data_IF_786669051204
#
_entry.id   IF_786669051204
#
_cell.length_a   1.000
_cell.length_b   1.000
_cell.length_c   1.000
_cell.angle_alpha   90.00
_cell.angle_beta   90.00
_cell.angle_gamma   90.00
#
_symmetry.space_group_name_H-M   'P 1'
#
loop_
_entity.id
_entity.type
_entity.pdbx_description
1 polymer ?
#
# COMPACT_ATOMS: atom_id res chain seq x y z
N UNK A 1 20.85 4.51 25.73
CA UNK A 1 19.94 3.90 24.87
C UNK A 1 18.44 4.23 26.32
N UNK A 2 17.90 5.23 25.87
CA UNK A 2 16.61 5.69 27.33
C UNK A 2 15.66 4.40 26.58
N UNK A 3 15.41 3.41 27.63
CA UNK A 3 14.27 2.45 28.00
C UNK A 3 13.21 2.85 28.68
N UNK A 4 11.83 3.29 28.20
CA UNK A 4 10.61 3.30 28.62
C UNK A 4 10.00 2.08 29.82
N UNK A 5 10.02 2.18 30.82
CA UNK A 5 9.41 1.07 31.46
C UNK A 5 7.76 1.20 30.65
N UNK A 6 7.20 -0.19 30.35
CA UNK A 6 6.12 -0.88 30.05
C UNK A 6 6.40 -0.89 28.47
N UNK A 7 7.20 -0.43 27.59
CA UNK A 7 7.45 -0.11 26.51
C UNK A 7 8.34 -1.01 25.64
N UNK A 8 7.96 -2.19 24.69
CA UNK A 8 8.73 -2.94 24.04
C UNK A 8 10.04 -2.41 23.38
N UNK A 9 11.46 -2.01 23.75
CA UNK A 9 12.35 -1.76 23.24
C UNK A 9 13.05 -1.49 21.46
N UNK A 10 11.90 -2.90 20.93
CA UNK A 10 11.15 -2.53 19.53
C UNK A 10 10.32 -1.98 19.03
N UNK A 11 9.51 -1.12 19.76
CA UNK A 11 8.67 -0.37 19.26
C UNK A 11 9.08 0.79 19.17
N UNK A 12 10.33 1.04 18.16
CA UNK A 12 10.54 2.28 17.62
C UNK A 12 9.92 2.87 16.15
N UNK A 13 9.55 4.14 16.07
CA UNK A 13 8.39 4.68 15.60
C UNK A 13 8.49 4.25 14.35
N UNK A 14 9.54 4.15 13.77
CA UNK A 14 10.18 3.60 12.81
C UNK A 14 9.87 2.04 11.86
N UNK A 15 9.54 1.26 12.67
CA UNK A 15 8.94 -0.60 13.08
C UNK A 15 7.78 -0.43 13.08
N UNK A 16 6.77 0.27 13.45
CA UNK A 16 5.15 -0.04 13.76
C UNK A 16 4.78 -0.18 12.32
N UNK A 17 4.07 -1.23 12.55
CA UNK A 17 2.93 -1.45 11.60
C UNK A 17 1.23 -0.74 11.78
N UNK A 18 0.92 0.26 10.89
CA UNK A 18 -0.79 0.52 11.12
C UNK A 18 -1.34 -0.06 11.21
N UNK A 19 -2.37 -0.06 12.46
CA UNK A 19 -3.53 -0.63 12.84
C UNK A 19 -4.17 -1.43 12.25
N UNK A 20 -4.42 -0.40 10.48
CA UNK A 20 -5.15 -0.47 9.46
C UNK A 20 -4.52 -0.55 8.12
N UNK A 21 -4.31 -1.66 7.20
CA UNK A 21 -3.93 -1.49 5.98
C UNK A 21 -4.45 0.21 5.25
N UNK A 22 -3.64 1.07 4.78
CA UNK A 22 -3.88 1.85 4.44
C UNK A 22 -3.45 2.04 2.19
N UNK A 23 -4.39 1.53 1.57
CA UNK A 23 -4.42 1.25 0.34
C UNK A 23 -3.90 2.67 -0.82
N UNK A 24 -2.65 2.26 -1.44
CA UNK A 24 -1.95 3.66 -1.93
C UNK A 24 -3.19 4.30 -2.91
N UNK A 25 -4.34 3.93 -3.48
CA UNK A 25 -5.30 4.41 -4.24
C UNK A 25 -5.85 5.43 -3.29
N UNK A 26 -6.31 5.12 -2.00
CA UNK A 26 -6.57 6.15 -1.21
C UNK A 26 -5.97 7.73 -1.26
N UNK A 27 -4.65 7.47 -0.37
CA UNK A 27 -3.78 8.64 -1.04
C UNK A 27 -3.10 9.15 -2.20
N UNK A 28 -3.84 8.54 -3.52
CA UNK A 28 -3.64 9.04 -4.18
C UNK A 28 -5.27 9.96 -4.54
N UNK A 29 -6.46 9.29 -3.90
CA UNK A 29 -7.64 10.41 -4.25
C UNK A 29 -7.63 11.33 -2.97
N UNK A 30 -7.22 11.37 -2.01
CA UNK A 30 -6.92 12.56 -1.34
C UNK A 30 -5.58 13.68 -2.25
N UNK A 31 -4.81 13.48 -2.61
CA UNK A 31 -3.63 14.25 -3.36
C UNK A 31 -4.42 14.72 -4.98
N UNK A 32 -5.21 14.00 -5.31
CA UNK A 32 -5.69 14.61 -6.89
C UNK A 32 -7.01 15.65 -6.12
N UNK A 33 -7.36 15.45 -4.95
CA UNK A 33 -8.90 15.83 -4.51
C UNK A 33 -8.07 17.60 -3.95
N UNK A 34 -6.82 17.56 -3.00
CA UNK A 34 -6.41 18.60 -2.94
C UNK A 34 -5.43 19.27 -3.71
N UNK A 35 -5.30 19.06 -5.03
CA UNK A 35 -4.81 19.52 -6.11
C UNK A 35 -6.05 20.05 -7.12
N UNK A 36 -7.06 19.56 -6.98
CA UNK A 36 -8.47 20.19 -7.72
C UNK A 36 -8.54 19.46 -8.74
N UNK A 37 -8.28 18.01 -9.11
CA UNK A 37 -7.71 17.31 -10.63
C UNK A 37 -8.65 16.84 -10.50
N UNK A 38 -9.98 16.49 -11.38
CA UNK A 38 -10.85 16.13 -11.76
C UNK A 38 -10.39 14.47 -11.50
N UNK A 39 -11.04 13.58 -11.49
CA UNK A 39 -10.72 12.13 -11.74
C UNK A 39 -11.64 11.63 -13.23
N UNK A 40 -12.50 12.39 -13.71
CA UNK A 40 -12.97 12.11 -14.80
C UNK A 40 -11.26 12.95 -16.00
N UNK A 41 -11.28 14.04 -16.11
CA UNK A 41 -10.05 14.57 -16.55
C UNK A 41 -8.89 13.67 -16.50
N UNK A 42 -8.33 13.09 -15.60
CA UNK A 42 -7.27 12.45 -15.00
C UNK A 42 -7.39 10.88 -15.55
N UNK A 43 -8.40 10.43 -15.78
CA UNK A 43 -8.61 8.96 -16.46
C UNK A 43 -7.98 9.07 -17.99
N UNK A 44 -8.89 10.21 -18.58
CA UNK A 44 -8.86 10.82 -19.85
C UNK A 44 -7.38 10.62 -20.36
N UNK A 45 -6.45 11.68 -19.69
CA UNK A 45 -4.92 12.18 -19.99
C UNK A 45 -4.42 10.80 -19.55
N UNK A 46 -4.74 9.94 -18.71
CA UNK A 46 -3.82 8.73 -18.13
C UNK A 46 -4.51 7.70 -19.59
N UNK A 47 -5.64 7.68 -20.32
CA UNK A 47 -6.01 6.54 -21.17
C UNK A 47 -6.67 5.59 -20.68
N UNK A 48 -7.16 5.89 -19.52
CA UNK A 48 -7.42 4.99 -18.55
C UNK A 48 -9.27 5.04 -18.52
N UNK A 49 -9.98 3.98 -18.56
CA UNK A 49 -11.55 4.11 -18.44
C UNK A 49 -12.20 4.95 -16.98
N UNK A 50 -12.75 5.67 -16.80
CA UNK A 50 -13.22 6.37 -15.43
C UNK A 50 -13.72 5.34 -14.13
N UNK A 51 -14.15 4.61 -14.73
CA UNK A 51 -14.02 3.20 -13.91
C UNK A 51 -13.52 2.70 -13.28
N UNK A 52 -12.35 2.10 -14.19
CA UNK A 52 -11.26 1.70 -13.94
C UNK A 52 -10.19 2.49 -12.51
N UNK A 53 -10.50 4.01 -12.90
CA UNK A 53 -9.62 4.50 -11.78
C UNK A 53 -10.28 4.64 -11.07
N UNK A 54 -11.78 4.93 -10.92
CA UNK A 54 -12.44 4.81 -9.40
C UNK A 54 -12.49 3.70 -8.74
N UNK A 55 -11.92 2.67 -9.26
CA UNK A 55 -11.48 1.23 -8.51
C UNK A 55 -10.28 1.28 -7.84
N UNK A 56 -9.56 1.38 -9.06
CA UNK A 56 -7.92 1.96 -7.85
C UNK A 56 -8.19 3.04 -6.85
N UNK A 57 -9.08 4.10 -7.11
CA UNK A 57 -8.87 5.24 -5.97
C UNK A 57 -9.59 4.79 -5.04
N UNK A 58 -10.61 3.70 -5.16
CA UNK A 58 -11.59 3.12 -3.82
C UNK A 58 -10.86 2.05 -3.31
N UNK A 59 -9.56 1.55 -3.57
CA UNK A 59 -8.91 0.50 -3.12
C UNK A 59 -9.33 -1.16 -3.42
N UNK A 60 -10.31 -1.09 -4.83
CA UNK A 60 -10.81 -2.21 -5.17
C UNK A 60 -9.89 -3.09 -6.16
N UNK A 61 -9.12 -2.06 -6.60
CA UNK A 61 -7.85 -2.91 -7.43
C UNK A 61 -6.10 -2.04 -6.80
N UNK A 62 -5.62 -3.05 -7.11
CA UNK A 62 -4.36 -2.37 -6.63
C UNK A 62 -3.72 -1.40 -8.44
N UNK A 63 -2.76 -0.84 -7.63
CA UNK A 63 -1.86 -0.13 -8.30
C UNK A 63 -0.65 -0.90 -9.00
N UNK A 64 -0.44 -1.06 -10.23
CA UNK A 64 0.36 -1.82 -11.05
C UNK A 64 1.08 -0.73 -11.36
N UNK A 65 2.36 -0.89 -11.58
CA UNK A 65 3.48 -0.04 -12.22
C UNK A 65 3.22 0.29 -13.41
N UNK A 66 2.41 0.38 -14.20
CA UNK A 66 1.89 0.92 -15.42
C UNK A 66 1.23 1.89 -15.11
N UNK A 67 0.03 1.83 -14.02
CA UNK A 67 -0.75 3.34 -13.37
C UNK A 67 0.30 3.67 -12.76
N UNK A 68 1.09 3.13 -11.38
CA UNK A 68 2.09 4.01 -11.00
C UNK A 68 2.85 5.54 -11.58
N UNK A 69 2.89 4.50 -12.72
CA UNK A 69 4.07 5.77 -14.52
C UNK A 69 3.50 6.45 -14.35
N UNK A 70 2.08 6.37 -14.75
CA UNK A 70 0.76 7.20 -15.28
C UNK A 70 0.64 8.46 -13.91
N UNK A 71 0.25 7.80 -12.53
CA UNK A 71 0.36 9.18 -11.66
C UNK A 71 1.72 9.62 -11.21
N UNK A 72 2.69 9.14 -11.73
CA UNK A 72 3.87 9.92 -11.25
C UNK A 72 3.96 11.29 -12.45
N UNK A 73 3.46 10.78 -13.62
CA UNK A 73 3.46 11.52 -14.85
C UNK A 73 2.35 12.89 -14.28
N UNK A 74 1.50 12.47 -13.72
CA UNK A 74 0.36 13.23 -13.65
C UNK A 74 0.58 14.16 -11.90
N UNK A 75 1.03 13.87 -11.09
CA UNK A 75 1.19 14.40 -9.98
C UNK A 75 2.65 14.36 -9.58
N UNK A 76 3.54 13.90 -10.17
CA UNK A 76 5.06 14.47 -10.07
C UNK A 76 5.97 13.62 -9.13
N UNK A 77 4.61 13.02 -8.31
CA UNK A 77 5.34 12.21 -7.59
C UNK A 77 5.73 10.37 -7.85
N UNK A 78 6.92 10.18 -7.49
CA UNK A 78 7.84 9.16 -8.01
C UNK A 78 7.18 7.70 -8.03
N UNK A 79 7.29 6.93 -9.10
CA UNK A 79 6.06 5.43 -9.07
C UNK A 79 6.38 4.73 -8.04
N UNK A 80 7.75 4.89 -7.60
CA UNK A 80 8.29 3.61 -6.51
C UNK A 80 7.77 4.04 -5.43
N UNK A 81 6.91 4.55 -4.89
CA UNK A 81 6.70 5.10 -3.46
C UNK A 81 4.99 4.47 -3.53
N UNK A 82 4.03 4.47 -5.04
CA UNK A 82 3.20 4.61 -5.03
C UNK A 82 3.27 2.42 -5.30
N UNK A 83 4.26 1.90 -5.89
CA UNK A 83 5.26 0.75 -5.64
C UNK A 83 4.91 -0.09 -4.22
N UNK A 84 5.86 0.90 -3.59
CA UNK A 84 6.13 0.42 -2.41
C UNK A 84 4.96 0.34 -1.74
N UNK A 85 4.24 1.39 -1.46
CA UNK A 85 3.05 1.34 -0.88
C UNK A 85 2.21 0.13 -0.85
N UNK A 86 1.62 -0.52 -2.65
CA UNK A 86 0.99 -0.99 -2.82
C UNK A 86 1.41 -2.68 -1.96
N UNK A 87 2.79 -2.84 -2.01
CA UNK A 87 3.92 -3.82 -1.41
C UNK A 87 3.31 -3.91 -0.06
N UNK A 88 3.55 -2.59 0.57
CA UNK A 88 2.67 -2.58 2.04
C UNK A 88 1.85 -2.99 2.54
N UNK A 89 0.77 -2.64 2.13
CA UNK A 89 -0.59 -2.94 1.92
C UNK A 89 -0.81 -4.50 1.70
N UNK A 90 -0.36 -5.00 0.49
CA UNK A 90 -0.28 -6.90 -0.18
C UNK A 90 0.08 -7.24 1.21
N UNK A 91 1.17 -7.07 2.04
CA UNK A 91 2.08 -7.81 2.72
C UNK A 91 1.27 -7.53 4.27
N UNK A 92 0.40 -6.55 4.46
CA UNK A 92 -0.26 -6.37 5.53
C UNK A 92 -1.82 -7.20 5.53
N UNK A 93 -2.23 -6.92 4.26
CA UNK A 93 -3.46 -7.92 4.19
C UNK A 93 -3.31 -9.41 4.10
N UNK A 94 -2.44 -10.11 3.64
CA UNK A 94 -1.67 -11.19 3.43
C UNK A 94 -1.61 -11.37 5.27
N UNK A 95 -0.77 -10.90 5.66
CA UNK A 95 -0.43 -11.28 7.18
C UNK A 95 -1.69 -11.12 8.05
N UNK A 96 -2.99 -10.76 7.54
CA UNK A 96 -4.22 -10.53 8.51
C UNK A 96 -4.85 -12.09 8.37
N UNK A 97 -4.56 -13.15 7.29
CA UNK A 97 -5.42 -14.22 7.33
C UNK A 97 -4.58 -15.37 8.10
N UNK A 98 -5.31 -15.36 8.96
CA UNK A 98 -4.52 -16.58 9.90
C UNK A 98 -4.31 -17.82 9.50
N UNK A 99 -5.08 -18.18 8.50
CA UNK A 99 -4.96 -19.49 7.84
C UNK A 99 -3.76 -19.24 7.50
N UNK A 100 -3.20 -18.40 6.66
CA UNK A 100 -2.15 -18.47 5.93
C UNK A 100 -0.70 -18.21 6.74
N UNK A 101 -0.80 -17.41 7.71
CA UNK A 101 0.15 -17.61 8.65
C UNK A 101 0.81 -18.75 9.12
N UNK A 102 -0.14 -19.52 9.94
CA UNK A 102 -0.43 -20.73 10.07
C UNK A 102 0.52 -21.76 8.81
N UNK A 103 -0.29 -21.88 7.97
CA UNK A 103 0.94 -22.08 6.88
C UNK A 103 2.39 -22.17 6.65
N UNK A 104 2.52 -20.62 7.01
CA UNK A 104 4.13 -20.02 7.27
C UNK A 104 5.09 -20.04 8.24
N UNK A 105 4.20 -20.31 9.34
CA UNK A 105 4.71 -21.03 10.62
C UNK A 105 5.27 -22.45 10.76
N UNK A 106 4.31 -23.45 9.49
CA UNK A 106 4.52 -24.57 9.30
C UNK A 106 5.89 -25.13 8.40
N UNK A 107 6.03 -24.31 7.70
CA UNK A 107 6.74 -24.05 6.20
C UNK A 107 8.28 -23.76 7.63
N UNK A 108 8.22 -22.54 8.51
CA UNK A 108 9.61 -22.48 8.84
C UNK A 108 10.22 -23.30 9.83
N UNK A 109 9.34 -24.24 10.45
CA UNK A 109 9.39 -25.47 11.06
C UNK A 109 9.91 -26.29 10.50
N UNK A 110 9.29 -26.80 9.84
CA UNK A 110 10.37 -27.73 8.42
C UNK A 110 11.76 -27.35 8.20
N UNK A 111 11.97 -25.98 7.69
CA UNK A 111 13.13 -25.58 7.20
C UNK A 111 14.14 -25.33 7.95
N UNK A 112 13.80 -25.02 9.43
CA UNK A 112 14.82 -25.29 10.05
C UNK A 112 15.37 -27.02 10.79
N UNK A 113 14.60 -27.93 10.32
CA UNK A 113 14.79 -28.98 10.83
C UNK A 113 15.70 -29.55 9.40
N UNK A 114 15.57 -28.96 8.43
CA UNK A 114 17.12 -29.48 7.20
C UNK A 114 18.20 -28.94 7.53
#
# INVERSE_FOLDING_TARGET
>A
MITLQGIDPKMIANNLTPSNPIHPGELIKDEIEYRGISQRKLALQMGVSPTLLNEILNGKRSVSTEYALLFEAALGIDAEVWIRQQARYDMQMAKSDTSFLERLAHIRKIAAVL
#
